data_IF_834814790812
#
_entry.id   IF_834814790812
#
_cell.length_a   1.000
_cell.length_b   1.000
_cell.length_c   1.000
_cell.angle_alpha   90.00
_cell.angle_beta   90.00
_cell.angle_gamma   90.00
#
_symmetry.space_group_name_H-M   'P 1'
#
loop_
_entity.id
_entity.type
_entity.pdbx_description
1 polymer ?
#
# COMPACT_ATOMS: atom_id res chain seq x y z
N UNK A 1 -5.14 11.92 5.96
CA UNK A 1 -5.79 10.77 6.17
C UNK A 1 -5.38 10.16 8.31
N UNK A 2 -6.43 10.04 8.72
CA UNK A 2 -5.85 9.73 9.98
C UNK A 2 -6.15 7.70 10.28
N UNK A 3 -5.83 7.83 11.04
CA UNK A 3 -5.49 5.92 11.62
C UNK A 3 -6.86 4.99 11.07
N UNK A 4 -7.78 5.48 11.29
CA UNK A 4 -9.08 4.57 10.70
C UNK A 4 -9.46 4.75 9.56
N UNK A 5 -9.15 5.78 9.07
CA UNK A 5 -9.01 5.93 7.41
C UNK A 5 -8.71 5.12 6.44
N UNK A 6 -7.15 5.49 7.04
CA UNK A 6 -6.33 4.65 6.58
C UNK A 6 -6.30 2.86 6.32
N UNK A 7 -7.38 2.39 7.62
CA UNK A 7 -7.61 1.33 7.89
C UNK A 7 -8.83 0.55 7.05
N UNK A 8 -9.95 1.36 6.85
CA UNK A 8 -10.83 1.40 5.92
C UNK A 8 -10.54 0.92 4.47
N UNK A 9 -9.58 2.38 3.77
CA UNK A 9 -8.71 2.09 2.36
C UNK A 9 -8.15 0.76 2.35
N UNK A 10 -7.44 0.35 3.43
CA UNK A 10 -6.86 -0.93 3.21
C UNK A 10 -7.69 -2.54 2.97
N UNK A 11 -8.89 -2.15 4.23
CA UNK A 11 -9.96 -2.97 4.07
C UNK A 11 -10.95 -3.42 2.54
N UNK A 12 -11.10 -2.22 2.01
CA UNK A 12 -11.65 -2.18 0.54
C UNK A 12 -10.73 -2.58 -0.62
N UNK A 13 -9.54 -2.61 -0.14
CA UNK A 13 -8.81 -2.48 -1.38
C UNK A 13 -9.18 -3.84 -2.47
N UNK A 14 -8.97 -3.66 -3.56
CA UNK A 14 -9.50 -4.42 -4.23
C UNK A 14 -8.22 -5.13 -5.61
N UNK A 15 -8.68 -6.64 -6.32
CA UNK A 15 -7.50 -7.07 -6.81
C UNK A 15 -6.83 -5.58 -7.92
N UNK A 16 -7.90 -5.36 -8.40
CA UNK A 16 -8.27 -3.91 -9.74
C UNK A 16 -7.67 -2.80 -8.72
N UNK A 17 -6.92 -2.17 -8.00
CA UNK A 17 -6.22 -1.74 -7.09
C UNK A 17 -5.20 -1.68 -7.56
N UNK A 18 -4.45 -2.80 -8.13
CA UNK A 18 -3.05 -3.85 -8.18
C UNK A 18 -2.59 -3.01 -8.99
N UNK A 19 -1.44 -2.39 -8.64
CA UNK A 19 -0.73 -1.28 -9.46
C UNK A 19 0.85 -1.87 -10.06
N UNK A 20 2.06 -2.65 -8.70
CA UNK A 20 2.56 -3.62 -9.34
C UNK A 20 3.32 -3.43 -7.89
N UNK A 21 3.88 -5.03 -8.32
CA UNK A 21 5.10 -5.56 -6.87
C UNK A 21 6.53 -5.09 -7.42
N UNK A 22 6.82 -4.60 -6.13
CA UNK A 22 8.76 -4.28 -6.76
C UNK A 22 9.45 -4.70 -5.31
N UNK A 23 10.48 -4.78 -5.76
CA UNK A 23 11.31 -5.26 -4.40
C UNK A 23 11.90 -3.71 -3.52
N UNK A 24 12.30 -3.84 -2.33
CA UNK A 24 12.59 -2.79 -1.59
C UNK A 24 14.37 -2.29 -1.90
N UNK A 25 14.64 -1.31 -2.14
CA UNK A 25 16.31 -0.92 -2.19
C UNK A 25 16.92 -1.28 -1.30
N UNK A 26 16.33 -1.41 0.06
CA UNK A 26 17.42 -2.16 1.32
C UNK A 26 17.30 -3.25 1.46
N UNK A 27 16.66 -3.68 0.87
CA UNK A 27 16.52 -5.61 0.72
C UNK A 27 16.21 -5.95 -0.46
N UNK A 28 16.17 -6.69 -1.14
CA UNK A 28 15.97 -7.47 -2.86
C UNK A 28 15.03 -8.50 -2.36
N UNK A 29 15.08 -9.24 -0.84
CA UNK A 29 14.48 -10.20 -0.52
C UNK A 29 12.65 -9.76 -0.14
N UNK A 30 12.39 -8.42 0.21
CA UNK A 30 11.37 -7.69 0.45
C UNK A 30 11.01 -7.41 -0.64
N UNK A 31 9.48 -7.83 -0.50
CA UNK A 31 8.86 -7.00 -1.46
C UNK A 31 7.64 -6.66 -1.21
N UNK A 32 7.51 -5.28 -2.35
CA UNK A 32 6.13 -4.31 -1.81
C UNK A 32 5.45 -4.53 -3.25
N UNK A 33 4.30 -4.59 -2.57
CA UNK A 33 3.03 -4.64 -3.31
C UNK A 33 2.58 -2.95 -3.50
N UNK A 34 2.61 -2.61 -4.69
CA UNK A 34 1.91 -1.35 -4.61
C UNK A 34 0.41 -1.34 -5.42
N UNK A 35 -0.08 -0.38 -4.46
CA UNK A 35 -1.92 -0.47 -5.23
C UNK A 35 -1.70 1.25 -5.34
N UNK A 36 -3.28 1.64 -6.15
CA UNK A 36 -3.85 2.90 -6.70
C UNK A 36 -4.80 2.96 -6.66
N UNK A 37 -5.89 2.69 -5.43
CA UNK A 37 -7.06 3.01 -5.14
C UNK A 37 -7.75 4.08 -4.80
N UNK A 38 -8.95 4.16 -5.54
CA UNK A 38 -9.48 5.36 -5.35
C UNK A 38 -10.17 5.89 -4.72
N UNK A 39 -9.99 6.83 -3.48
CA UNK A 39 -10.39 7.04 -2.24
C UNK A 39 -11.15 8.24 -2.23
N UNK A 40 -11.53 8.86 -0.97
CA UNK A 40 -12.53 10.63 -1.36
C UNK A 40 -11.53 11.41 -1.16
N UNK A 41 -10.32 11.49 -0.91
CA UNK A 41 -9.31 12.41 -1.75
C UNK A 41 -7.98 11.90 -3.25
N UNK A 42 -9.09 11.35 -3.83
CA UNK A 42 -8.63 11.02 -5.49
C UNK A 42 -7.91 9.36 -5.22
N UNK A 43 -6.81 9.56 -6.35
CA UNK A 43 -6.15 8.42 -6.64
C UNK A 43 -4.66 8.37 -5.64
N UNK A 44 -4.68 7.49 -4.79
CA UNK A 44 -3.31 7.76 -3.70
C UNK A 44 -2.40 6.06 -3.98
N UNK A 45 -1.00 6.25 -3.94
CA UNK A 45 -0.17 5.29 -4.02
C UNK A 45 -0.17 4.72 -2.69
N UNK A 46 -0.17 3.58 -2.17
CA UNK A 46 -0.62 2.61 -0.93
C UNK A 46 0.14 1.78 -1.39
N UNK A 47 1.87 1.75 -0.57
CA UNK A 47 2.50 0.73 -0.83
C UNK A 47 2.49 -0.13 0.64
N UNK A 48 2.60 -1.63 0.44
CA UNK A 48 2.47 -2.46 1.18
C UNK A 48 3.34 -3.83 1.44
N UNK A 49 4.06 -4.03 2.44
CA UNK A 49 5.32 -5.27 3.13
C UNK A 49 4.46 -5.89 3.72
N UNK A 50 5.29 -7.13 4.08
CA UNK A 50 4.66 -7.79 5.64
C UNK A 50 6.48 -8.16 5.76
N UNK A 51 6.59 -7.78 6.85
CA UNK A 51 7.73 -7.93 7.28
C UNK A 51 7.67 -9.09 8.80
N UNK A 52 8.45 -9.94 8.97
CA UNK A 52 8.28 -10.41 10.60
C UNK A 52 6.74 -10.45 10.62
N UNK A 53 5.82 -11.21 10.10
CA UNK A 53 4.65 -10.87 10.30
C UNK A 53 4.01 -10.18 10.22
N UNK A 54 4.46 -8.84 10.22
CA UNK A 54 3.68 -6.96 10.26
C UNK A 54 3.81 -6.79 9.21
N UNK A 55 2.28 -6.52 8.85
CA UNK A 55 1.60 -5.27 7.95
C UNK A 55 2.20 -4.12 7.67
N UNK A 56 3.11 -3.73 6.98
CA UNK A 56 4.35 -2.10 7.16
C UNK A 56 3.09 -1.50 5.63
N UNK A 57 2.37 -0.25 6.03
CA UNK A 57 1.95 0.33 5.42
C UNK A 57 2.50 1.98 4.85
N UNK A 58 2.47 1.89 3.82
CA UNK A 58 3.42 3.76 3.29
C UNK A 58 2.45 3.86 2.29
N UNK A 59 2.55 5.76 2.13
CA UNK A 59 1.64 6.30 1.22
C UNK A 59 3.29 7.03 0.43
N UNK A 60 3.12 6.87 -0.67
CA UNK A 60 4.10 7.71 -1.68
C UNK A 60 3.38 9.06 -2.01
N UNK A 61 4.07 10.11 -1.86
CA UNK A 61 3.75 11.34 -1.89
C UNK A 61 4.16 11.42 -3.64
N UNK A 62 3.12 12.45 -4.22
CA UNK A 62 3.32 12.42 -5.75
C UNK A 62 4.30 12.84 -5.90
#
# INVERSE_FOLDING_TARGET
MDYPGMLEVISCLERTDFYKSMTSHMDHRVWQDVYRPLTAFGYVYLKVSVVDDVLIVSFKEL
#
